data_IF_210300460667
#
_entry.id   IF_210300460667
#
_cell.length_a   1.000
_cell.length_b   1.000
_cell.length_c   1.000
_cell.angle_alpha   90.00
_cell.angle_beta   90.00
_cell.angle_gamma   90.00
#
_symmetry.space_group_name_H-M   'P 1'
#
loop_
_entity.id
_entity.type
_entity.pdbx_description
1 polymer ?
#
# COMPACT_ATOMS: atom_id res chain seq x y z
N UNK A 1 5.91 -12.01 20.88
CA UNK A 1 6.44 -11.42 19.90
C UNK A 1 5.30 -11.11 18.33
N UNK A 2 5.18 -9.91 17.91
CA UNK A 2 5.04 -9.88 16.30
C UNK A 2 5.74 -10.64 15.57
N UNK A 3 5.34 -11.41 14.46
CA UNK A 3 6.62 -11.86 13.27
C UNK A 3 6.89 -10.54 12.57
N UNK A 4 8.25 -10.98 12.37
CA UNK A 4 9.27 -9.62 11.75
C UNK A 4 8.37 -9.23 10.32
N UNK A 5 7.55 -9.92 10.19
CA UNK A 5 6.76 -9.22 8.75
C UNK A 5 5.03 -9.46 9.18
N UNK A 6 4.94 -9.21 10.37
CA UNK A 6 3.53 -8.69 11.04
C UNK A 6 2.59 -7.23 10.47
N UNK A 7 3.67 -6.35 9.51
CA UNK A 7 3.44 -5.19 9.07
C UNK A 7 3.54 -4.59 8.12
N UNK A 8 3.67 -5.84 7.03
CA UNK A 8 4.17 -5.91 5.97
C UNK A 8 2.82 -5.43 5.05
N UNK A 9 3.07 -4.62 4.10
CA UNK A 9 1.36 -4.48 3.35
C UNK A 9 1.57 -4.45 1.65
N UNK A 10 0.65 -4.99 1.11
CA UNK A 10 0.85 -4.92 -0.29
C UNK A 10 -0.47 -4.84 -1.14
N UNK A 11 -0.15 -3.91 -2.28
CA UNK A 11 -1.59 -3.02 -2.88
C UNK A 11 -1.51 -3.07 -3.84
N UNK A 12 -2.03 -3.38 -5.08
CA UNK A 12 -1.82 -3.14 -6.77
C UNK A 12 -2.41 -1.50 -6.82
N UNK A 13 -1.36 -0.79 -8.12
CA UNK A 13 -2.28 0.36 -8.94
C UNK A 13 -2.87 -0.49 -10.32
N UNK A 14 -3.36 0.40 -10.95
CA UNK A 14 -3.38 0.40 -12.27
C UNK A 14 -2.36 0.47 -13.15
N UNK A 15 -1.86 0.45 -14.03
CA UNK A 15 -0.85 1.00 -14.99
C UNK A 15 0.68 1.11 -13.71
N UNK A 16 1.45 2.06 -14.10
CA UNK A 16 2.58 2.42 -13.87
C UNK A 16 2.83 4.04 -13.21
N UNK A 17 2.94 3.81 -12.01
CA UNK A 17 3.23 5.30 -11.14
C UNK A 17 4.49 5.73 -11.25
N UNK A 18 4.74 6.77 -11.17
CA UNK A 18 6.39 7.37 -11.52
C UNK A 18 6.60 7.95 -9.96
N UNK A 19 5.85 8.19 -9.13
CA UNK A 19 6.06 8.22 -8.17
C UNK A 19 6.92 7.27 -7.01
N UNK A 20 6.10 5.58 -7.93
CA UNK A 20 6.24 4.54 -6.78
C UNK A 20 7.74 4.47 -7.20
N UNK A 21 8.41 4.23 -8.56
CA UNK A 21 9.45 3.71 -8.74
C UNK A 21 10.73 5.17 -8.18
N UNK A 22 10.51 6.40 -8.14
CA UNK A 22 10.97 7.18 -7.55
C UNK A 22 11.02 6.73 -5.72
N UNK A 23 10.28 6.04 -5.90
CA UNK A 23 10.24 5.72 -4.36
C UNK A 23 10.89 4.65 -4.11
N UNK A 24 11.23 3.43 -4.90
CA UNK A 24 12.07 2.49 -5.14
C UNK A 24 13.37 2.52 -5.04
N UNK A 25 14.24 2.09 -3.99
CA UNK A 25 15.60 2.65 -3.35
C UNK A 25 15.51 3.88 -2.58
N UNK A 26 14.85 4.56 -1.74
CA UNK A 26 14.91 4.79 -0.66
C UNK A 26 15.82 4.19 0.61
N UNK A 27 16.34 4.90 1.22
CA UNK A 27 17.74 4.40 2.10
C UNK A 27 17.25 4.19 3.30
N UNK A 28 16.41 4.91 3.91
CA UNK A 28 15.82 4.99 4.94
C UNK A 28 14.71 3.86 5.12
N UNK A 29 14.74 3.01 6.50
CA UNK A 29 13.45 2.36 6.54
C UNK A 29 11.99 2.82 7.01
N UNK A 30 12.13 4.28 7.35
CA UNK A 30 10.71 4.95 7.64
C UNK A 30 10.34 5.93 6.41
N UNK A 31 11.08 5.72 4.96
CA UNK A 31 11.53 6.53 4.40
C UNK A 31 9.76 7.23 3.28
N UNK A 32 9.20 6.29 3.35
CA UNK A 32 7.79 6.31 2.79
C UNK A 32 6.46 6.32 3.43
N UNK A 33 6.07 6.79 3.87
CA UNK A 33 4.58 6.98 4.07
C UNK A 33 3.16 6.49 3.19
N UNK A 34 2.89 5.96 3.55
CA UNK A 34 1.53 5.70 2.88
C UNK A 34 0.56 5.63 3.75
N UNK A 35 -1.26 6.12 2.94
CA UNK A 35 -2.31 6.23 4.11
C UNK A 35 -3.60 5.13 3.46
N UNK A 36 -3.85 4.76 3.57
CA UNK A 36 -4.70 3.03 3.27
C UNK A 36 -6.10 4.35 3.86
N UNK A 37 -7.39 5.13 3.04
CA UNK A 37 -8.74 5.34 3.49
C UNK A 37 -9.82 5.00 3.30
N UNK A 38 -10.20 3.86 3.84
CA UNK A 38 -11.69 3.16 3.45
C UNK A 38 -13.00 3.63 4.18
N UNK A 39 -13.63 3.81 3.69
CA UNK A 39 -15.09 3.42 4.66
C UNK A 39 -16.19 2.14 4.88
N UNK A 40 -16.43 1.95 6.35
CA UNK A 40 -17.82 0.81 6.56
C UNK A 40 -18.55 1.43 6.57
N UNK A 41 -19.66 1.04 5.73
CA UNK A 41 -21.09 1.39 5.76
C UNK A 41 -22.21 0.38 6.73
N UNK A 42 -22.41 0.74 7.90
CA UNK A 42 -22.95 -0.23 8.48
C UNK A 42 -24.68 -0.73 7.67
N UNK A 43 -24.82 -2.31 7.23
CA UNK A 43 -25.74 -2.64 6.76
C UNK A 43 -27.21 -2.62 7.82
N UNK A 44 -27.29 -2.57 8.86
CA UNK A 44 -28.37 -2.03 9.74
C UNK A 44 -28.82 -0.72 10.44
N UNK A 45 -27.71 0.15 9.97
CA UNK A 45 -28.37 1.78 10.49
C UNK A 45 -27.98 2.59 9.30
N UNK A 46 -27.11 1.96 8.36
CA UNK A 46 -27.03 2.77 6.98
C UNK A 46 -25.43 4.16 7.49
N UNK A 47 -25.37 3.84 8.71
CA UNK A 47 -24.05 4.74 9.41
C UNK A 47 -23.00 4.46 8.88
N UNK A 48 -21.83 5.27 8.10
CA UNK A 48 -20.79 5.25 7.72
C UNK A 48 -19.68 5.50 8.69
N UNK A 49 -18.71 4.37 9.08
CA UNK A 49 -17.49 5.08 9.62
C UNK A 49 -16.42 4.92 8.39
N UNK A 50 -15.64 5.71 8.78
CA UNK A 50 -14.19 6.09 7.94
C UNK A 50 -13.44 5.50 9.17
N UNK A 51 -11.85 4.52 8.10
CA UNK A 51 -11.85 4.06 8.51
C UNK A 51 -10.32 4.43 8.08
N UNK A 52 -8.50 4.29 8.47
CA UNK A 52 -8.08 4.87 7.91
C UNK A 52 -6.91 4.38 8.57
N UNK A 53 -5.94 3.43 7.75
CA UNK A 53 -4.31 3.27 8.01
C UNK A 53 -3.19 3.98 7.50
N UNK A 54 -2.56 4.43 8.75
CA UNK A 54 -1.09 5.12 8.17
C UNK A 54 -0.48 4.60 8.82
N UNK A 55 0.55 3.56 7.32
CA UNK A 55 1.65 3.30 7.55
C UNK A 55 3.31 3.92 7.58
N UNK A 56 4.21 4.03 7.55
CA UNK A 56 5.41 3.88 7.36
C UNK A 56 6.60 2.87 7.25
N UNK A 57 7.39 2.94 6.20
CA UNK A 57 7.97 1.51 5.74
C UNK A 57 8.92 1.88 4.78
N UNK A 58 9.30 1.20 3.95
CA UNK A 58 9.93 0.94 2.35
C UNK A 58 9.62 0.21 2.04
N UNK A 59 9.46 0.27 0.31
CA UNK A 59 8.90 -0.85 -0.57
C UNK A 59 10.11 -1.57 -0.82
N UNK A 60 9.36 -2.94 -0.70
CA UNK A 60 10.64 -4.04 -0.78
C UNK A 60 10.33 -4.81 -2.14
N UNK A 61 8.96 -4.38 -3.11
CA UNK A 61 9.05 -5.14 -4.63
C UNK A 61 7.76 -4.54 -4.84
N UNK A 62 8.16 -3.91 -6.22
CA UNK A 62 7.69 -3.77 -7.40
C UNK A 62 7.03 -4.22 -8.87
N UNK A 63 6.13 -5.19 -8.75
CA UNK A 63 6.37 -6.37 -9.39
C UNK A 63 5.08 -5.77 -11.13
N UNK A 64 5.74 -4.69 -12.09
CA UNK A 64 4.54 -4.21 -12.95
C UNK A 64 3.71 -5.44 -14.16
N UNK A 65 4.27 -6.72 -13.55
CA UNK A 65 3.87 -7.77 -15.00
C UNK A 65 4.50 -7.56 -16.59
N UNK A 66 3.49 -7.79 -17.21
CA UNK A 66 3.61 -8.32 -18.32
C UNK A 66 2.88 -6.96 -19.04
N UNK A 67 3.66 -5.99 -20.02
CA UNK A 67 2.89 -4.73 -20.25
C UNK A 67 2.47 -5.05 -22.32
N UNK A 68 0.96 -5.36 -22.16
CA UNK A 68 0.83 -6.11 -23.57
C UNK A 68 -0.34 -4.62 -24.06
N UNK A 69 -0.05 -4.14 -25.29
CA UNK A 69 -0.67 -3.47 -25.99
C UNK A 69 -2.29 -3.38 -25.93
N UNK A 70 -2.72 -2.41 -25.20
CA UNK A 70 -4.82 -2.96 -24.97
C UNK A 70 -5.48 -3.63 -23.82
N UNK A 71 -4.00 -4.22 -22.96
CA UNK A 71 -4.46 -4.81 -22.04
C UNK A 71 -4.06 -4.00 -20.87
N UNK A 72 -5.06 -3.73 -19.72
CA UNK A 72 -4.72 -3.34 -18.36
C UNK A 72 -3.96 -4.00 -17.81
N UNK A 73 -2.81 -2.86 -17.44
CA UNK A 73 -1.58 -3.64 -16.48
C UNK A 73 -1.99 -2.90 -14.79
N UNK A 74 -1.43 -3.94 -14.31
CA UNK A 74 -1.54 -3.76 -13.09
C UNK A 74 -0.03 -3.73 -12.29
N UNK A 75 0.50 -3.24 -11.51
CA UNK A 75 1.48 -2.80 -10.94
C UNK A 75 0.97 -3.37 -8.96
N UNK A 76 1.56 -4.40 -8.77
CA UNK A 76 1.66 -4.86 -7.81
C UNK A 76 3.03 -4.57 -6.70
N UNK A 77 2.99 -4.01 -5.64
CA UNK A 77 3.66 -3.32 -4.65
C UNK A 77 3.39 -3.75 -3.38
N UNK A 78 4.79 -4.43 -3.01
CA UNK A 78 4.82 -4.37 -1.48
C UNK A 78 6.15 -3.79 -0.58
N UNK A 79 5.57 -3.40 0.62
CA UNK A 79 6.45 -2.98 1.42
C UNK A 79 6.41 -3.39 3.04
N UNK A 80 7.62 -3.03 2.95
CA UNK A 80 7.81 -3.53 4.55
C UNK A 80 7.68 -2.18 5.71
N UNK A 81 7.25 -1.86 6.96
CA UNK A 81 6.49 -1.48 7.38
C UNK A 81 7.41 -1.45 8.93
N UNK A 82 7.72 -0.19 9.35
CA UNK A 82 8.48 -0.34 11.32
C UNK A 82 7.07 0.55 11.98
N UNK A 83 6.28 0.91 11.17
CA UNK A 83 4.88 1.59 11.65
C UNK A 83 4.00 1.79 11.03
N UNK A 84 2.93 1.10 11.58
CA UNK A 84 1.03 1.34 11.23
C UNK A 84 0.34 1.86 12.66
N UNK A 85 -0.55 2.96 12.13
CA UNK A 85 -1.83 3.36 13.27
C UNK A 85 -2.84 2.80 12.09
N UNK A 86 -3.91 2.52 12.79
CA UNK A 86 -5.32 2.39 12.84
C UNK A 86 -6.36 3.48 13.14
N UNK A 87 -6.92 4.64 12.37
CA UNK A 87 -7.80 5.65 13.03
C UNK A 87 -9.33 5.31 12.34
#
# INVERSE_FOLDING_TARGET
>A
GLDDSALDTEFSIGGTELLLFKQMGKSTVDGIQLRFTGSIQRDDTGEVQAVELVVRGRHKEVDSGEWKTGESNTTKVTSTNSYAKLT
#
